data_IF_938449648242
#
_entry.id   IF_938449648242
#
_cell.length_a   1.000
_cell.length_b   1.000
_cell.length_c   1.000
_cell.angle_alpha   90.00
_cell.angle_beta   90.00
_cell.angle_gamma   90.00
#
_symmetry.space_group_name_H-M   'P 1'
#
loop_
_entity.id
_entity.type
_entity.pdbx_description
1 polymer ?
#
# COMPACT_ATOMS: atom_id res chain seq x y z
N UNK A 1 -13.27 18.14 25.66
CA UNK A 1 -13.43 16.33 25.39
C UNK A 1 -13.63 16.29 23.95
N UNK A 2 -12.68 15.42 22.94
CA UNK A 2 -12.75 15.25 21.84
C UNK A 2 -13.91 13.67 21.58
N UNK A 3 -14.81 13.87 21.99
CA UNK A 3 -15.69 12.66 21.95
C UNK A 3 -16.06 12.01 20.62
N UNK A 4 -14.86 11.45 19.57
CA UNK A 4 -14.96 11.01 18.26
C UNK A 4 -14.45 9.61 18.92
N UNK A 5 -15.83 9.02 18.27
CA UNK A 5 -16.57 7.97 18.59
C UNK A 5 -14.81 6.57 18.26
N UNK A 6 -14.11 5.85 18.70
CA UNK A 6 -13.54 5.23 18.33
C UNK A 6 -14.05 3.98 17.29
N UNK A 7 -13.90 4.14 16.01
CA UNK A 7 -13.87 2.84 15.10
C UNK A 7 -13.85 1.61 15.54
N UNK A 8 -14.60 0.84 15.89
CA UNK A 8 -14.10 -0.44 16.47
C UNK A 8 -13.98 -0.87 15.24
N UNK A 9 -14.70 -1.12 13.69
CA UNK A 9 -14.47 -1.65 12.78
C UNK A 9 -13.52 -1.17 11.62
N UNK A 10 -12.89 -2.07 10.86
CA UNK A 10 -11.53 -1.70 10.24
C UNK A 10 -12.25 -0.74 9.68
N UNK A 11 -12.04 0.55 9.19
CA UNK A 11 -12.56 1.33 7.86
C UNK A 11 -12.01 0.68 6.51
N UNK A 12 -12.90 -0.19 5.64
CA UNK A 12 -12.81 -0.59 4.45
C UNK A 12 -13.12 0.84 3.24
N UNK A 13 -12.26 1.18 2.41
CA UNK A 13 -13.02 1.97 1.12
C UNK A 13 -13.52 1.12 0.61
N UNK A 14 -14.61 1.97 0.39
CA UNK A 14 -15.55 1.13 -1.08
C UNK A 14 -15.37 1.61 -2.16
N UNK A 15 -15.76 1.66 -2.95
CA UNK A 15 -15.42 1.89 -4.48
C UNK A 15 -15.98 3.20 -4.53
N UNK A 16 -17.39 3.64 -4.02
CA UNK A 16 -17.65 4.76 -3.95
C UNK A 16 -17.07 5.98 -3.18
N UNK A 17 -16.14 5.99 -2.32
CA UNK A 17 -15.15 6.85 -1.33
C UNK A 17 -13.95 6.37 -1.50
N UNK A 18 -13.75 5.81 -2.70
CA UNK A 18 -12.38 5.87 -3.23
C UNK A 18 -12.13 6.87 -4.19
N UNK A 19 -13.71 6.76 -4.96
CA UNK A 19 -13.90 7.70 -6.20
C UNK A 19 -13.95 9.21 -6.11
N UNK A 20 -14.81 9.49 -4.76
CA UNK A 20 -14.92 10.60 -3.88
C UNK A 20 -13.56 11.01 -3.41
N UNK A 21 -12.85 10.31 -3.16
CA UNK A 21 -11.55 10.93 -2.80
C UNK A 21 -10.31 11.01 -3.15
N UNK A 22 -10.58 10.31 -4.68
CA UNK A 22 -9.82 10.86 -6.23
C UNK A 22 -10.19 12.20 -6.50
N UNK A 23 -11.14 12.19 -6.57
CA UNK A 23 -12.22 13.82 -6.76
C UNK A 23 -11.87 15.04 -6.15
N UNK A 24 -11.35 14.46 -4.82
CA UNK A 24 -10.99 15.22 -3.77
C UNK A 24 -9.12 15.98 -4.15
N UNK A 25 -8.59 14.75 -4.54
CA UNK A 25 -7.31 14.99 -5.30
C UNK A 25 -6.25 14.15 -3.91
N UNK A 26 -7.16 13.53 -3.46
CA UNK A 26 -6.39 12.13 -2.34
C UNK A 26 -5.98 10.81 -3.38
N UNK A 27 -4.59 10.88 -2.94
CA UNK A 27 -3.91 9.56 -3.46
C UNK A 27 -3.86 8.38 -2.65
N UNK A 28 -4.01 7.15 -2.57
CA UNK A 28 -4.07 5.78 -1.68
C UNK A 28 -2.83 4.95 -2.03
N UNK A 29 -1.61 5.97 -1.79
CA UNK A 29 -0.04 5.48 -1.66
C UNK A 29 -0.08 4.26 -0.25
N UNK A 30 -0.47 2.63 -0.66
CA UNK A 30 0.28 2.24 0.77
C UNK A 30 1.18 2.60 1.53
N UNK A 31 1.54 2.07 2.82
CA UNK A 31 2.82 2.48 3.47
C UNK A 31 4.25 2.14 3.29
N UNK A 32 5.13 2.80 3.15
CA UNK A 32 6.28 1.89 2.93
C UNK A 32 6.60 1.00 3.10
N UNK A 33 6.52 0.25 4.22
CA UNK A 33 6.64 -0.44 4.92
C UNK A 33 5.51 -1.98 4.61
N UNK A 34 4.62 -1.38 3.87
CA UNK A 34 3.79 -2.88 3.06
C UNK A 34 3.61 -2.88 1.89
N UNK A 35 4.18 -1.70 1.24
CA UNK A 35 4.55 -1.34 -0.19
C UNK A 35 5.60 -2.39 -0.90
N UNK A 36 5.50 -3.19 -1.38
CA UNK A 36 6.12 -4.37 -2.30
C UNK A 36 7.35 -3.42 -3.56
N UNK A 37 6.43 -2.82 -4.08
CA UNK A 37 7.38 -1.89 -4.66
C UNK A 37 8.42 -1.29 -4.27
N UNK A 38 8.31 -0.82 -2.90
CA UNK A 38 9.64 -0.02 -2.14
C UNK A 38 10.10 -0.87 -1.30
N UNK A 39 10.12 -2.19 -1.97
CA UNK A 39 11.34 -3.00 -0.47
C UNK A 39 12.74 -2.75 -0.75
N UNK A 40 13.28 -2.51 -1.86
CA UNK A 40 14.46 -2.35 -2.25
C UNK A 40 15.14 -0.89 -1.47
N UNK A 41 14.05 0.34 -0.81
CA UNK A 41 14.49 1.49 -0.19
C UNK A 41 14.66 0.80 1.53
N UNK A 42 13.90 -0.07 2.03
CA UNK A 42 14.39 -1.03 2.86
C UNK A 42 15.82 -1.41 3.74
N UNK A 43 16.44 -1.87 4.40
CA UNK A 43 17.57 -1.97 4.92
C UNK A 43 17.69 -3.55 4.88
N UNK A 44 18.29 -4.55 3.90
CA UNK A 44 18.09 -5.58 3.54
C UNK A 44 17.48 -6.42 2.65
N UNK A 45 16.91 -5.11 2.00
CA UNK A 45 16.20 -5.59 0.79
C UNK A 45 16.57 -4.61 -1.00
N UNK A 46 18.26 -4.08 -0.44
CA UNK A 46 18.43 -3.40 -1.53
C UNK A 46 18.73 -4.13 -2.67
N UNK A 47 18.96 -5.59 -3.14
CA UNK A 47 19.15 -6.82 -3.72
C UNK A 47 17.72 -6.40 -4.79
N UNK A 48 16.52 -5.86 -4.08
CA UNK A 48 15.70 -6.06 -4.95
C UNK A 48 15.35 -4.52 -6.09
N UNK A 49 16.19 -3.51 -6.04
CA UNK A 49 16.39 -2.51 -6.39
C UNK A 49 17.34 -2.64 -8.48
N UNK A 50 17.40 -3.97 -8.27
CA UNK A 50 18.72 -4.18 -9.80
C UNK A 50 17.69 -5.78 -10.64
N UNK A 51 16.46 -5.92 -10.11
CA UNK A 51 15.65 -7.05 -10.13
C UNK A 51 15.10 -6.80 -11.23
N UNK A 52 15.84 -6.66 -12.65
CA UNK A 52 14.63 -6.33 -13.61
C UNK A 52 14.96 -8.63 -14.12
N UNK A 53 15.37 -8.94 -13.41
CA UNK A 53 14.71 -10.74 -13.74
C UNK A 53 13.41 -10.89 -12.66
N UNK A 54 12.50 -10.89 -14.14
CA UNK A 54 11.50 -11.47 -13.81
C UNK A 54 11.74 -12.97 -13.19
N UNK A 55 10.95 -13.15 -12.09
CA UNK A 55 10.87 -14.82 -11.79
C UNK A 55 10.83 -15.42 -12.53
N UNK A 56 11.87 -16.49 -12.86
CA UNK A 56 11.46 -17.96 -13.45
C UNK A 56 10.52 -18.49 -12.97
N UNK A 57 9.20 -18.39 -13.31
CA UNK A 57 7.81 -19.41 -12.66
C UNK A 57 8.44 -20.61 -12.95
N UNK A 58 8.48 -20.87 -11.80
CA UNK A 58 9.01 -22.65 -11.14
C UNK A 58 7.30 -23.11 -11.68
N UNK A 59 7.22 -23.94 -12.51
CA UNK A 59 5.45 -24.94 -12.66
C UNK A 59 6.47 -25.80 -12.38
N UNK A 60 6.10 -26.19 -11.14
CA UNK A 60 5.63 -27.66 -11.15
C UNK A 60 4.26 -28.24 -11.23
#
# INVERSE_FOLDING_TARGET
MNDTPLIEEPLFITDEIEVEMIKAGHVFEPPEHVSTGRLYERPGFEYLRHSDEKPEVMEE
#
